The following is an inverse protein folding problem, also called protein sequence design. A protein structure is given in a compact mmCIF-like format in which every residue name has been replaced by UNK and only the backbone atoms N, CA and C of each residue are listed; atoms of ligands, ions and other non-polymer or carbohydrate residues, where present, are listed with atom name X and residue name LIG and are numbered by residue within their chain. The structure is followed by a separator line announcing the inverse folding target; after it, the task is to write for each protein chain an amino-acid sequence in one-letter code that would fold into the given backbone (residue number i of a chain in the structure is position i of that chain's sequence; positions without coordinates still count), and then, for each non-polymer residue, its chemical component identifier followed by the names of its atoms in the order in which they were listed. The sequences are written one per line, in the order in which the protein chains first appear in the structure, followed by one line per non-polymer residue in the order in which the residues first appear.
data_IF_383223294043
#
_entry.id   IF_383223294043
#
_cell.length_a   1.000
_cell.length_b   1.000
_cell.length_c   1.000
_cell.angle_alpha   90.00
_cell.angle_beta   90.00
_cell.angle_gamma   90.00
#
_symmetry.space_group_name_H-M   'P 1'
#
loop_
_entity.id
_entity.type
_entity.pdbx_description
1 polymer ?
#
# COMPACT_ATOMS: atom_id res chain seq x y z
N UNK A 1 -39.04 38.15 -9.37
CA UNK A 1 -38.84 36.51 -10.19
C UNK A 1 -38.08 35.80 -9.06
N UNK A 2 -38.30 34.77 -8.83
CA UNK A 2 -37.71 33.97 -8.07
C UNK A 2 -36.60 32.70 -8.49
N UNK A 3 -35.71 32.77 -7.96
CA UNK A 3 -34.80 31.98 -8.63
C UNK A 3 -34.69 30.69 -8.00
N UNK A 4 -35.33 29.52 -9.03
CA UNK A 4 -35.58 28.02 -8.91
C UNK A 4 -34.10 27.69 -8.12
N UNK A 5 -34.32 26.54 -6.68
CA UNK A 5 -33.73 26.03 -6.05
C UNK A 5 -33.57 24.54 -6.86
N UNK A 6 -32.60 24.52 -7.87
CA UNK A 6 -32.36 23.21 -8.27
C UNK A 6 -31.55 21.93 -7.06
N UNK A 7 -32.38 20.85 -6.48
CA UNK A 7 -31.98 20.01 -5.20
C UNK A 7 -31.48 19.16 -6.08
N UNK A 8 -30.29 18.57 -5.60
CA UNK A 8 -30.11 17.13 -6.31
C UNK A 8 -30.72 15.35 -5.37
N UNK A 9 -31.56 15.16 -6.11
CA UNK A 9 -31.85 14.00 -6.41
C UNK A 9 -31.17 12.51 -6.15
N UNK A 10 -30.12 12.55 -5.48
CA UNK A 10 -29.79 11.26 -5.34
C UNK A 10 -29.53 10.35 -3.92
N UNK A 11 -30.55 10.29 -3.11
CA UNK A 11 -31.13 9.56 -2.26
C UNK A 11 -32.29 8.45 -2.65
N UNK A 12 -31.81 7.28 -2.72
CA UNK A 12 -32.34 6.09 -2.58
C UNK A 12 -32.00 5.09 -3.24
N UNK A 13 -31.52 3.69 -2.35
CA UNK A 13 -31.11 2.70 -2.56
C UNK A 13 -29.99 2.02 -2.18
N UNK A 14 -29.69 2.27 -1.12
CA UNK A 14 -28.45 1.19 -0.17
C UNK A 14 -29.15 0.58 0.68
N UNK A 15 -29.30 -0.83 -0.48
CA UNK A 15 -29.96 -2.23 0.58
C UNK A 15 -28.22 -2.23 0.58
N UNK A 16 -28.03 -2.55 2.14
CA UNK A 16 -27.31 -3.66 2.04
C UNK A 16 -27.56 -4.91 2.42
N UNK A 17 -27.24 -5.63 0.99
CA UNK A 17 -27.46 -6.85 0.99
C UNK A 17 -26.01 -7.37 1.51
N UNK A 18 -25.97 -8.37 2.80
CA UNK A 18 -25.29 -8.80 3.30
C UNK A 18 -25.01 -10.29 2.36
N UNK A 19 -24.05 -10.62 1.70
CA UNK A 19 -23.93 -11.48 1.03
C UNK A 19 -23.44 -12.52 1.58
N UNK A 20 -24.25 -13.98 1.52
CA UNK A 20 -23.85 -15.08 2.30
C UNK A 20 -22.23 -15.13 1.69
N UNK A 21 -21.13 -15.44 2.18
CA UNK A 21 -19.99 -15.61 1.59
C UNK A 21 -19.57 -16.46 0.75
N UNK A 22 -20.75 -17.55 0.79
CA UNK A 22 -20.20 -18.63 -0.56
C UNK A 22 -21.35 -18.45 -1.70
N UNK A 23 -21.66 -17.29 -1.89
CA UNK A 23 -22.70 -16.68 -3.12
C UNK A 23 -21.51 -15.21 -3.40
N UNK A 24 -20.39 -15.03 -2.58
CA UNK A 24 -19.59 -13.86 -3.60
C UNK A 24 -18.60 -14.86 -4.41
N UNK A 25 -18.59 -14.05 -5.51
CA UNK A 25 -17.94 -14.58 -7.05
C UNK A 25 -16.78 -13.32 -7.32
N UNK A 26 -16.64 -11.87 -6.87
CA UNK A 26 -16.34 -10.90 -6.62
C UNK A 26 -15.40 -10.47 -5.49
N UNK A 27 -14.54 -9.88 -4.92
CA UNK A 27 -13.66 -10.02 -4.11
C UNK A 27 -12.67 -8.28 -4.80
N UNK A 28 -12.79 -7.13 -3.80
CA UNK A 28 -12.54 -5.78 -4.24
C UNK A 28 -11.37 -5.53 -2.90
N UNK A 29 -9.97 -5.61 -3.48
CA UNK A 29 -8.88 -5.25 -2.83
C UNK A 29 -8.38 -3.93 -3.16
N UNK A 30 -8.07 -3.15 -2.05
CA UNK A 30 -7.44 -1.59 -2.08
C UNK A 30 -5.98 -1.56 -1.72
N UNK A 31 -5.42 -0.59 -1.87
CA UNK A 31 -4.20 0.27 -0.85
C UNK A 31 -4.39 1.62 -0.87
N UNK A 32 -4.04 2.67 0.01
CA UNK A 32 -4.59 3.54 0.36
C UNK A 32 -3.76 4.15 1.07
N UNK A 33 -3.06 5.10 0.81
CA UNK A 33 -1.24 5.94 1.61
C UNK A 33 -2.87 7.26 2.01
N UNK A 34 -2.93 7.68 3.36
CA UNK A 34 -3.83 7.99 4.07
C UNK A 34 -3.27 9.58 3.93
N UNK A 35 -1.85 9.92 3.61
CA UNK A 35 -1.25 11.46 3.74
C UNK A 35 -0.90 11.77 5.58
N UNK A 36 -0.53 11.58 6.32
CA UNK A 36 -0.64 12.13 8.07
C UNK A 36 -1.81 11.94 8.39
N UNK A 37 -2.37 10.55 8.45
CA UNK A 37 -3.34 10.69 9.09
C UNK A 37 -3.65 10.55 10.42
N UNK A 38 -3.50 12.06 11.25
CA UNK A 38 -3.34 12.35 12.88
C UNK A 38 -4.80 12.88 12.92
N UNK A 39 -5.19 12.99 14.02
CA UNK A 39 -6.36 13.43 14.89
C UNK A 39 -5.89 14.18 15.58
N UNK A 40 -6.54 15.55 15.33
CA UNK A 40 -6.30 17.04 16.14
C UNK A 40 -6.00 16.76 17.74
N UNK A 41 -5.55 16.80 18.82
CA UNK A 41 -4.68 18.08 18.88
C UNK A 41 -3.19 18.05 18.39
N UNK A 42 -3.04 16.51 18.14
CA UNK A 42 -1.64 16.28 18.08
C UNK A 42 -0.87 16.72 16.65
N UNK A 43 0.22 16.74 16.64
CA UNK A 43 1.02 17.00 15.26
C UNK A 43 2.19 15.99 14.62
N UNK A 44 1.97 15.86 13.61
CA UNK A 44 3.03 15.24 12.56
C UNK A 44 4.26 15.68 12.48
N UNK A 45 5.15 15.35 12.25
CA UNK A 45 6.38 15.49 11.95
C UNK A 45 7.25 16.51 12.95
N UNK A 46 6.86 17.65 13.20
CA UNK A 46 6.69 18.85 13.65
C UNK A 46 5.85 19.95 14.41
N UNK A 47 6.18 20.79 15.46
CA UNK A 47 5.18 21.40 16.12
C UNK A 47 3.89 21.63 15.47
N UNK A 48 3.98 22.44 14.64
CA UNK A 48 3.41 23.17 13.76
C UNK A 48 2.25 22.36 13.26
N UNK A 49 2.81 21.21 12.46
CA UNK A 49 1.70 20.55 11.67
C UNK A 49 0.82 19.98 12.34
N UNK A 50 -0.22 20.46 12.93
CA UNK A 50 -1.71 20.12 13.41
C UNK A 50 -2.73 20.41 12.78
N UNK A 51 -3.76 19.51 12.06
CA UNK A 51 -5.16 19.15 11.35
C UNK A 51 -5.17 20.27 12.42
N UNK A 52 -6.44 21.71 11.45
CA UNK A 52 -8.10 22.05 12.48
C UNK A 52 -8.66 21.19 12.47
N UNK A 53 -9.48 21.34 13.63
CA UNK A 53 -11.03 20.40 13.37
C UNK A 53 -11.57 20.33 11.75
N UNK A 54 -11.93 21.30 11.29
CA UNK A 54 -12.27 21.41 10.26
C UNK A 54 -11.75 20.79 8.91
N UNK A 55 -10.21 20.51 9.26
CA UNK A 55 -9.41 20.36 7.55
C UNK A 55 -9.71 18.45 8.23
N UNK A 56 -9.39 17.80 9.28
CA UNK A 56 -10.21 16.65 10.16
C UNK A 56 -10.87 16.34 9.80
N UNK A 57 -12.28 16.84 10.00
CA UNK A 57 -13.42 16.39 9.58
C UNK A 57 -13.79 16.36 7.74
N UNK A 58 -12.60 17.02 7.20
CA UNK A 58 -12.63 17.18 5.31
C UNK A 58 -12.07 15.69 5.34
N UNK A 59 -10.95 15.84 5.95
CA UNK A 59 -10.19 14.14 5.62
C UNK A 59 -11.35 13.15 6.07
N UNK A 60 -11.70 13.03 7.36
CA UNK A 60 -12.25 11.71 8.05
C UNK A 60 -13.21 11.64 6.51
N UNK A 61 -14.14 12.73 5.78
CA UNK A 61 -15.49 13.00 5.00
C UNK A 61 -14.66 11.87 3.61
N UNK A 62 -13.47 12.60 3.43
CA UNK A 62 -13.42 12.12 2.30
C UNK A 62 -12.98 10.43 2.01
N UNK A 63 -12.19 10.15 3.41
CA UNK A 63 -12.08 8.44 3.48
C UNK A 63 -13.01 7.88 3.37
N UNK A 64 -13.66 8.59 3.94
CA UNK A 64 -15.48 7.71 4.83
C UNK A 64 -16.61 7.46 3.30
N UNK A 65 -16.06 8.79 2.22
CA UNK A 65 -16.89 8.92 1.15
C UNK A 65 -16.41 6.99 0.11
N UNK A 66 -14.90 7.92 0.03
CA UNK A 66 -14.16 6.62 -0.98
C UNK A 66 -14.54 5.33 -0.53
N UNK A 67 -14.60 5.11 1.10
CA UNK A 67 -15.03 3.53 0.99
C UNK A 67 -16.63 3.29 1.12
N UNK A 68 -17.93 4.41 1.35
CA UNK A 68 -18.83 3.78 0.46
C UNK A 68 -19.30 3.80 -1.08
N UNK A 69 -18.33 4.56 -1.71
CA UNK A 69 -18.42 4.49 -2.97
C UNK A 69 -17.81 3.42 -3.79
N UNK A 70 -16.39 2.78 -3.29
CA UNK A 70 -16.01 1.78 -4.00
C UNK A 70 -15.86 0.66 -3.39
N UNK A 71 -16.28 0.69 -1.80
CA UNK A 71 -16.21 -0.81 -0.79
C UNK A 71 -15.17 -1.74 -1.21
N UNK A 72 -14.31 -1.55 -0.77
CA UNK A 72 -13.78 -2.99 -0.70
C UNK A 72 -13.51 -3.57 -0.06
N UNK A 73 -13.39 -4.91 -0.09
CA UNK A 73 -13.79 -5.85 0.97
C UNK A 73 -12.26 -6.02 1.58
N UNK A 74 -11.53 -5.82 1.40
CA UNK A 74 -9.60 -6.17 1.58
C UNK A 74 -8.86 -4.49 1.38
N UNK A 75 -8.65 -3.94 2.39
CA UNK A 75 -7.76 -2.36 2.15
C UNK A 75 -6.87 -2.34 2.83
N UNK A 76 -5.52 -2.19 2.69
CA UNK A 76 -4.41 -1.52 3.54
C UNK A 76 -3.87 -0.48 3.68
N UNK A 77 -3.55 0.33 5.01
CA UNK A 77 -3.25 1.69 4.52
C UNK A 77 -2.02 2.31 5.28
N UNK A 78 -1.11 3.00 4.38
CA UNK A 78 -0.46 3.71 5.00
C UNK A 78 -0.64 4.84 5.69
N UNK A 79 0.62 5.42 6.22
CA UNK A 79 0.29 6.94 7.04
C UNK A 79 -0.65 7.22 7.94
N UNK A 80 -0.82 5.79 8.58
CA UNK A 80 -1.26 5.93 9.92
C UNK A 80 -0.63 6.46 11.12
N UNK A 81 -1.48 7.60 11.62
CA UNK A 81 -0.81 7.93 13.08
C UNK A 81 -2.20 7.61 14.56
N UNK A 82 -2.95 8.06 13.79
CA UNK A 82 -4.07 7.97 14.51
C UNK A 82 -5.21 6.48 14.45
N UNK A 83 -4.44 5.37 15.01
CA UNK A 83 -4.89 4.46 14.95
C UNK A 83 -6.37 3.68 15.33
N UNK A 84 -6.90 4.47 16.12
CA UNK A 84 -8.27 4.07 17.30
C UNK A 84 -9.95 5.29 16.20
N UNK A 85 -8.71 6.01 15.07
CA UNK A 85 -10.07 6.77 15.17
C UNK A 85 -9.91 6.28 13.17
N UNK A 86 -8.88 5.81 13.18
CA UNK A 86 -9.25 4.81 11.72
C UNK A 86 -10.07 3.30 11.75
N UNK A 87 -9.68 2.91 12.57
CA UNK A 87 -10.19 1.82 13.01
C UNK A 87 -11.58 2.11 13.53
N UNK A 88 -11.99 3.34 14.29
CA UNK A 88 -13.68 3.35 14.23
C UNK A 88 -14.19 4.07 13.25
N UNK A 89 -13.45 4.67 12.21
CA UNK A 89 -13.95 5.33 11.03
C UNK A 89 -14.46 3.98 10.15
N UNK A 90 -13.21 3.28 10.04
CA UNK A 90 -13.39 1.79 8.81
C UNK A 90 -14.79 1.06 9.37
N UNK A 91 -14.77 0.40 10.96
CA UNK A 91 -16.02 -0.14 11.63
C UNK A 91 -17.31 0.42 10.84
N UNK A 92 -17.36 1.79 11.07
CA UNK A 92 -18.47 2.18 10.82
C UNK A 92 -18.93 2.29 9.28
N UNK A 93 -18.24 1.94 8.02
CA UNK A 93 -18.13 1.06 6.92
C UNK A 93 -18.13 -0.01 6.49
N UNK A 94 -18.47 -1.00 7.63
CA UNK A 94 -18.89 -2.41 7.68
C UNK A 94 -17.29 -3.31 7.58
N UNK A 95 -16.47 -2.52 7.88
CA UNK A 95 -15.20 -3.30 8.28
C UNK A 95 -15.04 -3.67 9.76
N UNK A 96 -15.35 -5.15 9.68
CA UNK A 96 -15.62 -6.04 10.90
C UNK A 96 -14.21 -6.04 11.98
N UNK A 97 -13.22 -6.38 11.14
CA UNK A 97 -11.93 -6.97 11.22
C UNK A 97 -10.77 -6.05 10.48
N UNK A 98 -9.58 -5.58 12.06
CA UNK A 98 -9.22 -4.01 11.59
C UNK A 98 -7.62 -5.01 12.16
N UNK A 99 -6.31 -4.85 11.54
CA UNK A 99 -5.07 -5.46 11.79
C UNK A 99 -3.91 -3.96 11.96
N UNK A 100 -3.30 -3.92 12.68
CA UNK A 100 -2.14 -3.35 13.38
C UNK A 100 -1.24 -3.72 14.02
N UNK A 101 0.35 -3.71 13.80
CA UNK A 101 1.35 -4.24 14.92
C UNK A 101 2.26 -3.48 15.26
N UNK A 102 1.96 -2.37 14.84
CA UNK A 102 3.01 -1.06 15.58
C UNK A 102 2.23 0.29 16.18
N UNK A 103 2.96 0.97 16.52
CA UNK A 103 2.71 2.33 17.06
C UNK A 103 3.30 3.72 16.44
N UNK A 104 2.95 4.66 16.51
CA UNK A 104 3.77 5.96 16.05
C UNK A 104 4.68 6.19 17.17
N UNK A 105 5.87 6.63 16.70
CA UNK A 105 6.25 7.34 17.84
C UNK A 105 5.91 8.36 18.62
N UNK A 106 6.18 8.86 19.53
CA UNK A 106 5.53 9.91 19.75
C UNK A 106 6.69 10.89 20.86
N UNK A 107 6.58 12.28 20.72
CA UNK A 107 7.93 13.27 20.72
C UNK A 107 6.67 14.48 21.96
N UNK A 108 7.71 14.54 23.04
CA UNK A 108 7.25 15.48 23.64
C UNK A 108 6.08 15.89 24.03
N UNK A 109 5.23 14.47 24.11
CA UNK A 109 3.73 13.99 24.43
C UNK A 109 2.71 14.15 23.46
N UNK A 110 3.16 15.05 22.10
CA UNK A 110 2.32 15.46 21.15
C UNK A 110 2.44 15.61 19.75
N UNK A 111 3.57 15.68 19.51
CA UNK A 111 4.18 15.16 18.02
C UNK A 111 4.57 13.74 17.83
N UNK A 112 3.43 13.49 16.63
CA UNK A 112 4.13 11.79 16.14
C UNK A 112 4.92 12.01 14.99
N UNK A 113 5.78 10.62 15.18
CA UNK A 113 6.56 10.57 13.95
C UNK A 113 6.23 8.56 13.61
N UNK A 114 6.96 8.57 12.82
CA UNK A 114 6.98 6.79 12.51
C UNK A 114 5.69 6.04 12.27
N UNK A 115 4.71 6.82 10.90
CA UNK A 115 3.44 6.47 10.78
C UNK A 115 3.45 4.59 10.58
N UNK A 116 2.64 4.13 11.11
CA UNK A 116 2.37 2.79 10.88
C UNK A 116 1.23 2.01 9.96
N UNK A 117 1.71 0.94 9.41
CA UNK A 117 0.69 0.62 8.13
C UNK A 117 -0.32 -0.22 8.65
N UNK A 118 -2.08 -0.45 8.39
CA UNK A 118 -2.77 -1.06 9.26
C UNK A 118 -3.58 -1.78 7.16
N UNK A 119 -4.41 -2.86 8.04
CA UNK A 119 -5.27 -3.33 6.93
C UNK A 119 -6.45 -3.19 8.18
N UNK A 120 -7.52 -3.15 6.71
CA UNK A 120 -9.39 -3.45 7.33
C UNK A 120 -9.79 -4.85 6.33
N UNK A 121 -10.36 -6.13 6.76
CA UNK A 121 -11.14 -6.87 5.96
C UNK A 121 -12.15 -6.64 6.30
N UNK A 122 -13.59 -6.77 5.65
CA UNK A 122 -14.66 -7.88 5.94
C UNK A 122 -14.95 -9.35 5.80
N UNK A 123 -13.87 -9.62 5.44
CA UNK A 123 -13.22 -10.85 6.00
C UNK A 123 -12.58 -11.56 7.07
N UNK A 124 -13.35 -12.64 8.06
CA UNK A 124 -12.58 -12.60 8.71
C UNK A 124 -10.67 -13.10 9.09
N UNK A 125 -9.86 -12.29 9.56
CA UNK A 125 -8.78 -12.40 10.25
C UNK A 125 -8.67 -13.30 10.82
N UNK A 126 -7.95 -14.06 10.38
CA UNK A 126 -7.52 -15.53 11.30
C UNK A 126 -5.80 -15.59 12.60
N UNK A 127 -5.23 -14.65 11.55
CA UNK A 127 -4.04 -14.40 12.33
C UNK A 127 -2.95 -12.63 12.07
N UNK A 128 -3.05 -12.32 12.93
CA UNK A 128 -2.22 -11.15 12.99
C UNK A 128 -0.92 -10.99 13.22
N UNK A 129 0.48 -10.52 12.58
CA UNK A 129 1.53 -10.76 13.06
C UNK A 129 2.13 -9.21 12.38
N UNK A 130 3.61 -9.25 12.90
CA UNK A 130 4.63 -8.12 12.46
C UNK A 130 5.46 -9.41 11.46
N UNK A 131 5.37 -8.74 10.84
CA UNK A 131 7.02 -9.88 9.71
C UNK A 131 8.33 -9.35 10.81
N UNK A 132 8.68 -10.28 11.15
CA UNK A 132 10.09 -10.52 11.82
C UNK A 132 11.57 -10.35 10.68
N UNK A 133 12.17 -9.49 11.12
CA UNK A 133 13.48 -9.54 10.24
C UNK A 133 14.44 -10.66 10.85
N UNK A 134 14.86 -11.33 9.51
CA UNK A 134 15.84 -12.35 9.97
C UNK A 134 17.31 -11.72 10.27
N UNK A 135 17.85 -12.20 11.27
CA UNK A 135 18.92 -11.15 11.76
C UNK A 135 20.11 -12.07 10.96
N UNK A 136 19.83 -13.42 10.31
CA UNK A 136 21.27 -14.02 10.34
C UNK A 136 21.52 -13.67 8.62
N UNK A 137 20.12 -13.31 7.86
CA UNK A 137 20.13 -13.01 6.42
C UNK A 137 20.38 -11.62 6.25
N UNK A 138 20.38 -10.75 7.32
CA UNK A 138 20.63 -8.91 7.40
C UNK A 138 22.17 -9.44 7.56
N UNK A 139 22.79 -10.00 8.02
CA UNK A 139 24.52 -10.37 8.40
C UNK A 139 24.64 -10.68 7.18
N UNK A 140 24.33 -11.80 6.13
CA UNK A 140 24.96 -12.04 4.93
C UNK A 140 24.52 -11.04 4.07
N UNK A 141 23.62 -10.00 4.17
CA UNK A 141 23.11 -8.83 2.98
C UNK A 141 24.36 -7.81 3.59
N UNK A 142 25.30 -8.16 4.45
CA UNK A 142 25.89 -6.92 4.64
C UNK A 142 25.42 -5.81 5.49
N UNK A 143 24.07 -5.72 6.19
CA UNK A 143 23.79 -4.53 6.81
C UNK A 143 24.03 -4.74 8.06
N UNK A 144 23.60 -3.99 8.47
CA UNK A 144 24.05 -3.25 10.27
C UNK A 144 23.22 -4.75 11.08
N UNK A 145 23.49 -4.58 12.39
CA UNK A 145 22.88 -6.19 13.09
C UNK A 145 21.50 -5.54 13.75
N UNK A 146 21.71 -4.13 13.54
CA UNK A 146 20.23 -3.26 13.92
C UNK A 146 19.53 -3.03 12.97
N UNK A 147 19.40 -3.76 11.75
CA UNK A 147 18.49 -3.37 10.37
C UNK A 147 16.70 -3.96 10.77
N UNK A 148 16.27 -2.33 10.90
CA UNK A 148 14.68 -2.64 10.92
C UNK A 148 14.48 -2.40 10.06
N UNK A 149 12.63 -2.71 9.45
CA UNK A 149 11.79 -2.14 8.95
C UNK A 149 11.52 -0.92 8.71
N UNK A 150 11.85 0.15 7.90
CA UNK A 150 11.31 1.74 8.67
C UNK A 150 9.92 1.95 9.04
N UNK A 151 8.98 0.52 8.53
CA UNK A 151 7.60 0.67 8.91
C UNK A 151 7.67 -0.55 9.01
N UNK A 152 7.02 -0.92 10.27
CA UNK A 152 6.90 -2.41 10.71
C UNK A 152 5.71 -3.22 9.82
N UNK A 153 5.85 -4.31 8.82
CA UNK A 153 4.96 -4.29 7.81
C UNK A 153 3.79 -5.66 8.68
N UNK A 154 2.91 -5.57 8.77
CA UNK A 154 1.50 -6.33 8.63
C UNK A 154 1.37 -7.21 8.29
N UNK A 155 1.38 -8.21 8.20
CA UNK A 155 1.04 -9.27 8.02
C UNK A 155 -0.37 -10.12 8.58
N UNK A 156 -1.32 -10.35 7.84
CA UNK A 156 -3.19 -10.48 8.15
C UNK A 156 -3.18 -11.56 7.89
N UNK A 157 -3.87 -13.19 7.98
CA UNK A 157 -4.04 -14.16 7.40
C UNK A 157 -5.59 -14.00 7.20
N UNK A 158 -6.11 -13.54 6.44
CA UNK A 158 -7.41 -13.54 5.50
C UNK A 158 -7.99 -14.77 5.05
N UNK A 159 -8.82 -15.04 5.98
CA UNK A 159 -10.01 -16.51 4.85
C UNK A 159 -10.98 -16.19 4.21
N UNK A 160 -10.69 -16.18 2.92
CA UNK A 160 -10.85 -15.93 1.70
C UNK A 160 -11.97 -16.15 1.55
N UNK A 161 -13.43 -16.24 0.50
CA UNK A 161 -14.21 -16.92 0.07
C UNK A 161 -13.47 -17.70 -1.21
N UNK A 162 -14.32 -19.10 -1.50
CA UNK A 162 -13.22 -19.93 -2.26
C UNK A 162 -11.97 -20.59 -2.45
N UNK A 163 -11.67 -19.38 -2.03
CA UNK A 163 -9.79 -19.71 -1.85
C UNK A 163 -9.18 -20.07 -0.32
N UNK A 164 -9.72 -19.82 0.78
CA UNK A 164 -9.52 -20.57 2.05
C UNK A 164 -8.35 -19.05 2.41
N UNK A 165 -7.38 -19.50 3.16
CA UNK A 165 -6.76 -18.60 3.45
C UNK A 165 -5.35 -17.79 3.06
N UNK A 166 -5.50 -16.66 2.76
CA UNK A 166 -4.56 -15.85 2.25
C UNK A 166 -3.58 -14.94 3.23
N UNK A 167 -2.04 -14.97 3.01
CA UNK A 167 -1.56 -14.00 3.49
C UNK A 167 -1.36 -12.51 3.36
N UNK A 168 -1.95 -11.27 3.94
CA UNK A 168 -2.47 -10.24 3.09
C UNK A 168 -1.12 -9.33 3.94
N UNK A 169 0.31 -8.67 3.39
CA UNK A 169 0.48 -7.86 3.46
C UNK A 169 0.89 -6.34 3.32
N UNK A 170 0.86 -5.34 4.20
CA UNK A 170 1.05 -4.22 3.86
C UNK A 170 2.53 -3.56 4.45
N UNK A 171 2.05 -2.58 3.76
CA UNK A 171 3.91 -2.03 3.53
C UNK A 171 3.59 -0.83 2.89
N UNK A 172 4.57 0.10 3.70
CA UNK A 172 4.87 1.59 3.00
C UNK A 172 6.96 1.68 3.32
N UNK A 173 7.28 1.01 2.38
CA UNK A 173 8.68 1.09 2.20
C UNK A 173 9.61 2.45 2.91
N UNK A 174 10.88 2.34 2.70
CA UNK A 174 11.67 3.98 3.32
C UNK A 174 11.15 4.71 2.09
N UNK A 175 11.19 5.93 1.93
CA UNK A 175 10.84 6.96 1.39
C UNK A 175 12.02 7.35 0.34
N UNK A 176 12.23 8.29 -0.87
CA UNK A 176 13.16 8.55 -1.38
C UNK A 176 13.73 10.10 -0.46
N UNK A 177 13.38 9.98 0.14
CA UNK A 177 13.65 11.57 1.14
C UNK A 177 15.14 11.20 1.73
N UNK A 178 16.14 12.02 1.19
CA UNK A 178 17.54 11.36 1.79
C UNK A 178 17.70 11.12 3.83
N UNK A 179 18.15 10.39 4.29
CA UNK A 179 18.51 9.35 5.48
C UNK A 179 18.12 10.22 6.37
N UNK A 180 19.59 11.22 6.19
CA UNK A 180 19.93 12.38 7.18
C UNK A 180 20.15 13.71 6.10
N UNK A 181 20.28 14.92 6.69
CA UNK A 181 20.63 15.97 6.49
C UNK A 181 21.72 17.17 6.91
N UNK A 182 22.43 17.58 6.34
CA UNK A 182 24.03 18.07 6.48
C UNK A 182 24.05 18.90 7.79
N UNK A 183 25.04 18.86 8.57
CA UNK A 183 24.97 19.93 9.43
C UNK A 183 25.18 21.40 9.16
N UNK A 184 24.21 22.38 9.34
CA UNK A 184 24.41 23.78 8.53
C UNK A 184 24.68 24.20 9.77
N UNK A 185 24.50 24.34 11.32
CA UNK A 185 25.16 25.15 12.23
C UNK A 185 26.53 25.38 12.39
N UNK A 186 27.26 24.13 11.50
CA UNK A 186 28.61 24.23 12.14
C UNK A 186 29.70 24.82 10.96
N UNK A 187 29.19 25.64 9.89
CA UNK A 187 30.20 26.21 9.04
C UNK A 187 29.63 27.60 8.97
N UNK A 188 30.77 27.98 8.52
CA UNK A 188 31.04 29.83 8.71
C UNK A 188 30.86 30.55 7.08
N UNK A 189 30.93 29.69 6.47
CA UNK A 189 30.90 29.99 4.81
C UNK A 189 29.18 29.07 3.97
N UNK A 190 28.90 30.10 3.19
CA UNK A 190 27.88 29.82 2.17
C UNK A 190 28.26 28.50 1.24
N UNK A 191 29.81 28.44 0.92
CA UNK A 191 29.95 27.46 -0.06
C UNK A 191 30.15 26.07 0.85
N UNK A 192 30.63 25.96 2.06
CA UNK A 192 30.65 24.73 2.57
C UNK A 192 29.45 24.44 3.50
N UNK A 193 28.37 25.72 3.57
CA UNK A 193 26.70 24.78 4.12
C UNK A 193 26.30 23.95 2.85
N UNK A 194 26.28 25.15 1.90
CA UNK A 194 25.77 24.14 0.20
C UNK A 194 26.74 22.61 -0.10
N UNK A 195 27.89 22.50 0.05
CA UNK A 195 28.52 21.34 -0.08
C UNK A 195 28.16 20.20 0.82
N UNK A 196 28.27 20.65 2.17
CA UNK A 196 27.39 19.87 3.30
C UNK A 196 26.45 19.17 2.85
N UNK A 197 24.93 19.98 2.63
CA UNK A 197 24.14 19.68 2.61
C UNK A 197 23.69 18.84 0.96
N UNK A 198 24.72 19.14 0.41
CA UNK A 198 24.67 18.31 -1.33
C UNK A 198 25.04 17.00 -0.85
N UNK A 199 26.25 16.73 -0.21
CA UNK A 199 26.74 15.64 0.38
C UNK A 199 26.05 14.69 0.90
N UNK A 200 25.14 15.39 1.64
CA UNK A 200 24.18 14.65 2.88
C UNK A 200 23.01 14.26 2.12
N UNK A 201 22.61 15.09 1.47
CA UNK A 201 21.44 14.26 0.14
C UNK A 201 21.56 13.33 -0.54
N UNK A 202 22.86 13.56 -1.49
CA UNK A 202 23.74 12.54 -1.91
C UNK A 202 23.60 11.07 -1.21
N UNK A 203 24.37 11.05 -0.60
CA UNK A 203 24.92 9.85 0.68
C UNK A 203 23.76 9.15 1.30
N UNK A 204 22.98 10.34 1.75
CA UNK A 204 21.54 10.02 2.16
C UNK A 204 20.44 9.37 1.40
N UNK A 205 20.57 9.94 0.58
CA UNK A 205 19.67 9.58 -0.79
C UNK A 205 19.68 7.61 -1.48
N UNK A 206 21.48 7.68 -1.50
CA UNK A 206 21.54 6.26 -1.35
C UNK A 206 21.23 5.56 -0.47
N UNK A 207 21.54 5.71 1.03
CA UNK A 207 21.09 5.10 2.36
C UNK A 207 19.40 4.76 1.85
N UNK A 208 18.79 5.75 1.77
CA UNK A 208 17.45 5.30 2.06
C UNK A 208 17.39 4.36 0.25
N UNK A 209 17.92 4.41 -0.59
CA UNK A 209 17.71 3.10 -1.38
C UNK A 209 18.34 1.52 -1.01
N UNK A 210 18.98 1.74 -0.82
CA UNK A 210 19.54 0.63 0.48
C UNK A 210 18.85 -0.10 1.22
N UNK A 211 18.02 0.93 2.19
CA UNK A 211 17.43 0.32 3.15
C UNK A 211 15.93 0.11 2.35
N UNK A 212 15.13 0.51 1.61
CA UNK A 212 14.34 0.28 0.84
C UNK A 212 14.42 -0.37 0.30
N UNK A 213 15.27 -1.19 -1.13
CA UNK A 213 15.69 -2.45 -1.58
C UNK A 213 16.11 -3.82 -1.03
N UNK A 214 16.41 -3.40 1.00
CA UNK A 214 16.49 -4.26 2.08
C UNK A 214 15.60 -4.71 2.43
N UNK A 215 14.50 -3.64 2.62
CA UNK A 215 13.20 -4.39 3.37
C UNK A 215 12.05 -4.83 2.35
N UNK A 216 12.07 -4.92 0.84
CA UNK A 216 12.08 -5.46 0.22
C UNK A 216 12.49 -6.63 0.04
N UNK A 217 14.16 -7.33 -0.25
CA UNK A 217 14.75 -8.28 -0.04
C UNK A 217 14.05 -9.07 1.49
N UNK A 218 14.15 -8.34 2.46
CA UNK A 218 13.76 -9.23 3.34
C UNK A 218 12.52 -9.78 4.01
N UNK A 219 12.00 -8.87 3.19
CA UNK A 219 9.99 -9.23 3.34
C UNK A 219 9.96 -10.39 2.10
N UNK A 220 10.61 -9.99 1.06
CA UNK A 220 10.13 -11.23 -0.30
C UNK A 220 10.62 -12.85 0.37
N UNK A 221 11.62 -12.53 1.39
CA UNK A 221 12.13 -14.08 1.55
C UNK A 221 11.40 -14.37 2.88
N UNK A 222 10.75 -13.43 3.76
CA UNK A 222 10.07 -14.55 4.97
C UNK A 222 8.83 -14.19 4.20
N UNK A 223 8.06 -13.56 2.93
CA UNK A 223 6.99 -14.46 2.12
C UNK A 223 7.49 -15.98 1.74
N UNK A 224 8.01 -16.28 1.06
CA UNK A 224 8.49 -17.39 0.55
C UNK A 224 8.80 -18.70 1.68
N UNK A 225 9.30 -18.37 2.67
CA UNK A 225 9.39 -19.22 3.80
C UNK A 225 8.08 -19.49 4.24
N UNK A 226 7.06 -18.50 4.61
CA UNK A 226 6.16 -18.66 5.10
C UNK A 226 5.00 -19.31 4.20
N UNK A 227 4.95 -18.89 2.93
CA UNK A 227 4.62 -19.86 1.92
C UNK A 227 4.73 -21.04 1.75
N UNK A 228 6.04 -21.47 1.89
CA UNK A 228 6.89 -22.77 2.33
C UNK A 228 5.85 -23.42 3.23
N UNK A 229 5.80 -23.60 4.52
CA UNK A 229 5.45 -23.76 5.67
C UNK A 229 3.84 -24.00 5.01
N UNK A 230 3.35 -22.66 5.32
CA UNK A 230 1.99 -23.13 4.92
C UNK A 230 0.88 -23.21 3.62
N UNK A 231 1.55 -23.03 3.01
CA UNK A 231 0.42 -22.92 1.50
C UNK A 231 -0.02 -22.00 0.94
N UNK A 232 -0.43 -20.79 2.06
CA UNK A 232 -1.75 -19.94 1.70
C UNK A 232 -1.27 -19.20 0.16
N UNK A 233 -1.88 -18.03 -0.03
CA UNK A 233 -2.25 -17.89 -1.24
C UNK A 233 -1.63 -16.14 -0.79
N UNK A 234 -0.87 -15.74 -1.44
CA UNK A 234 -0.21 -14.08 -0.58
C UNK A 234 -0.44 -12.90 -1.93
N UNK A 235 -1.17 -12.04 -1.04
CA UNK A 235 -0.86 -10.91 -1.56
C UNK A 235 -0.53 -10.03 -0.86
N UNK A 236 0.77 -8.90 -1.36
CA UNK A 236 1.09 -7.50 -1.15
C UNK A 236 0.59 -6.17 -1.50
N UNK A 237 0.19 -5.19 -0.68
CA UNK A 237 0.00 -4.18 -0.81
C UNK A 237 0.22 -3.12 0.16
N UNK A 238 0.53 -1.98 -0.77
CA UNK A 238 0.88 -0.72 0.18
C UNK A 238 1.65 0.43 -1.19
N UNK A 239 2.44 1.32 -0.37
CA UNK A 239 3.32 2.53 -0.44
C UNK A 239 4.59 1.52 -1.14
N UNK A 240 5.19 1.48 -2.20
CA UNK A 240 6.88 0.99 -2.05
C UNK A 240 7.40 1.77 -2.56
N UNK A 241 7.43 2.96 -2.50
CA UNK A 241 7.85 4.62 -2.63
C UNK A 241 9.19 4.12 -3.72
N UNK A 242 8.73 3.82 -4.95
CA UNK A 242 9.65 3.38 -6.27
C UNK A 242 8.90 2.67 -7.39
N UNK A 243 9.51 3.26 -8.15
CA UNK A 243 8.75 2.21 -9.63
C UNK A 243 9.48 0.86 -9.40
N UNK A 244 8.23 -0.24 -8.99
CA UNK A 244 8.40 -1.60 -9.84
C UNK A 244 9.61 -2.35 -10.50
N UNK A 245 9.69 -1.91 -11.53
CA UNK A 245 10.57 -2.14 -12.57
C UNK A 245 11.78 -1.93 -12.43
N UNK A 246 12.14 -0.72 -11.64
CA UNK A 246 13.37 0.02 -10.61
C UNK A 246 14.39 -1.16 -10.60
N UNK A 247 15.73 -1.40 -11.35
CA UNK A 247 16.43 -1.92 -10.62
C UNK A 247 16.73 -2.46 -8.79
N UNK A 248 16.36 -1.65 -7.99
CA UNK A 248 15.90 -1.90 -6.34
C UNK A 248 14.65 -2.80 -6.37
N UNK A 249 13.71 -2.81 -6.98
CA UNK A 249 12.11 -3.38 -6.62
C UNK A 249 12.08 -4.38 -7.46
N UNK A 250 13.14 -4.58 -8.33
CA UNK A 250 12.38 -5.51 -9.20
C UNK A 250 12.90 -7.10 -9.11
N UNK A 251 13.21 -7.29 -8.40
CA UNK A 251 13.82 -8.58 -7.70
C UNK A 251 12.28 -9.08 -7.08
N UNK A 252 11.09 -8.33 -6.86
CA UNK A 252 10.18 -8.30 -6.12
C UNK A 252 8.92 -9.17 -7.16
N UNK A 253 9.34 -9.39 -8.20
CA UNK A 253 8.13 -9.69 -9.39
C UNK A 253 9.34 -10.57 -10.12
N UNK A 254 10.54 -11.19 -10.01
CA UNK A 254 11.40 -12.08 -10.52
C UNK A 254 10.89 -13.10 -11.01
N UNK A 255 10.05 -13.46 -12.33
CA UNK A 255 9.56 -14.54 -12.93
C UNK A 255 10.13 -16.13 -12.41
N UNK A 256 11.30 -15.92 -12.91
CA UNK A 256 12.38 -16.94 -12.82
C UNK A 256 13.51 -17.40 -12.29
N UNK A 257 14.09 -18.36 -12.44
CA UNK A 257 15.48 -18.65 -11.81
C UNK A 257 16.36 -18.35 -13.30
N UNK A 258 17.68 -17.60 -13.12
CA UNK A 258 18.54 -17.11 -14.07
C UNK A 258 19.05 -18.60 -14.54
N UNK A 259 19.38 -19.64 -13.68
CA UNK A 259 20.06 -20.61 -13.68
C UNK A 259 18.90 -22.37 -13.38
N UNK A 260 19.04 -23.11 -14.71
CA UNK A 260 18.06 -24.14 -14.52
C UNK A 260 16.59 -24.26 -14.99
N UNK A 261 16.23 -24.07 -16.20
CA UNK A 261 14.86 -24.23 -17.04
C UNK A 261 14.25 -25.39 -16.99
N UNK A 262 13.93 -26.49 -16.14
CA UNK A 262 13.38 -27.83 -15.70
C UNK A 262 11.96 -27.32 -15.76
N UNK A 263 10.56 -27.44 -16.59
CA UNK A 263 9.54 -27.27 -16.48
C UNK A 263 8.48 -27.24 -14.89
N UNK A 264 9.42 -28.38 -14.36
CA UNK A 264 9.08 -28.38 -12.91
C UNK A 264 9.26 -27.67 -11.89
N UNK A 265 10.77 -27.10 -12.02
CA UNK A 265 10.81 -26.06 -10.97
C UNK A 265 11.01 -24.86 -11.71
N UNK A 266 10.09 -24.41 -13.05
CA UNK A 266 10.01 -23.02 -12.82
C UNK A 266 8.39 -23.49 -12.61
N UNK A 267 7.29 -23.93 -12.35
CA UNK A 267 6.24 -24.81 -11.75
C UNK A 267 6.69 -24.37 -10.48
N UNK A 268 7.78 -25.00 -9.62
CA UNK A 268 7.84 -24.52 -8.25
C UNK A 268 8.30 -22.73 -7.74
N UNK A 269 8.83 -22.57 -8.98
CA UNK A 269 9.69 -20.77 -8.40
C UNK A 269 8.14 -19.78 -8.84
N UNK A 270 7.08 -19.90 -9.38
CA UNK A 270 5.92 -19.62 -9.83
C UNK A 270 4.90 -19.71 -8.70
N UNK A 271 5.03 -20.47 -7.88
CA UNK A 271 4.45 -20.87 -6.74
C UNK A 271 5.02 -19.91 -4.92
N UNK A 272 6.06 -19.26 -5.40
CA UNK A 272 7.02 -18.73 -4.60
C UNK A 272 6.97 -17.40 -5.27
N UNK A 273 6.89 -16.84 -6.54
CA UNK A 273 6.68 -15.64 -7.37
C UNK A 273 5.36 -14.48 -6.81
N UNK A 274 5.53 -13.39 -7.14
CA UNK A 274 4.55 -12.10 -7.29
C UNK A 274 4.51 -11.38 -8.51
N UNK A 275 2.99 -11.29 -8.92
CA UNK A 275 3.40 -10.62 -10.19
C UNK A 275 2.10 -9.24 -9.55
N UNK A 276 2.78 -8.24 -10.76
CA UNK A 276 1.80 -6.80 -10.06
C UNK A 276 0.51 -7.19 -10.58
N UNK A 277 -0.53 -6.62 -10.10
CA UNK A 277 -2.12 -7.12 -10.62
C UNK A 277 -2.45 -6.25 -11.59
N UNK A 278 -1.67 -5.04 -12.33
CA UNK A 278 -1.62 -4.20 -13.50
C UNK A 278 -1.54 -5.20 -14.63
N UNK A 279 -0.15 -5.79 -14.31
CA UNK A 279 0.47 -6.79 -15.33
C UNK A 279 -0.90 -7.63 -15.75
N UNK A 280 -1.13 -8.27 -14.79
CA UNK A 280 -2.36 -9.56 -14.67
C UNK A 280 -3.67 -8.98 -15.54
N UNK A 281 -3.92 -8.13 -14.78
CA UNK A 281 -4.94 -7.28 -15.75
C UNK A 281 -4.93 -6.78 -17.15
N UNK A 282 -3.75 -6.26 -17.52
CA UNK A 282 -3.20 -6.21 -19.09
C UNK A 282 -3.53 -6.96 -19.30
N UNK A 283 -2.72 -8.47 -19.14
CA UNK A 283 -2.52 -9.69 -20.18
C UNK A 283 -4.11 -10.24 -20.42
N UNK A 284 -5.01 -10.09 -19.12
CA UNK A 284 -6.57 -10.79 -19.11
C UNK A 284 -7.28 -9.72 -20.13
N UNK A 285 -6.52 -8.65 -20.54
CA UNK A 285 -7.84 -7.31 -20.97
C UNK A 285 -7.33 -7.61 -22.48
N UNK A 286 -6.04 -8.37 -22.96
CA UNK A 286 -5.18 -8.19 -24.38
C UNK A 286 -5.78 -9.38 -24.95
N UNK A 287 -6.42 -10.54 -24.55
CA UNK A 287 -6.93 -11.71 -24.75
C UNK A 287 -8.70 -11.35 -25.47
N UNK A 288 -9.22 -9.98 -25.09
CA UNK A 288 -10.72 -9.60 -25.12
C UNK A 288 -9.89 -7.94 -26.41
N UNK A 289 -9.20 -7.60 -26.22
CA UNK A 289 -8.84 -6.30 -27.05
C UNK A 289 -6.99 -6.07 -27.79
N UNK A 290 -7.16 -5.62 -29.29
CA UNK A 290 -5.50 -5.12 -29.12
C UNK A 290 -5.37 -3.89 -28.59
N UNK A 291 -5.86 -3.25 -27.88
CA UNK A 291 -5.90 -1.49 -27.09
C UNK A 291 -4.47 -1.73 -26.37
N UNK A 292 -3.55 -1.08 -26.54
CA UNK A 292 -2.21 -1.07 -25.90
C UNK A 292 -3.03 0.10 -24.40
N UNK A 293 -3.31 -0.40 -23.28
CA UNK A 293 -3.50 0.17 -22.08
C UNK A 293 -2.16 0.79 -21.54
N UNK A 294 -2.43 2.11 -20.73
CA UNK A 294 -1.85 2.78 -20.19
C UNK A 294 -1.88 2.90 -18.21
N UNK A 295 -1.06 2.32 -17.65
CA UNK A 295 -1.00 2.52 -16.00
C UNK A 295 -0.98 4.24 -15.89
N UNK A 296 -2.09 4.70 -15.31
CA UNK A 296 -1.64 6.06 -14.76
C UNK A 296 -1.21 5.72 -13.24
N UNK A 297 -0.22 6.90 -13.12
CA UNK A 297 0.75 7.52 -12.17
C UNK A 297 -0.73 7.36 -10.92
N UNK A 298 0.32 7.05 -9.93
CA UNK A 298 -0.42 7.15 -8.31
C UNK A 298 0.02 8.14 -7.44
N UNK A 299 1.66 8.94 -7.99
CA UNK A 299 2.08 10.21 -6.80
C UNK A 299 2.08 10.95 -8.23
N UNK A 300 2.07 12.34 -7.90
CA UNK A 300 2.62 13.69 -8.64
C UNK A 300 3.39 14.40 -8.10
N UNK A 301 4.57 15.05 -8.42
CA UNK A 301 5.35 16.10 -7.77
C UNK A 301 6.08 16.76 -8.90
N UNK A 302 5.35 17.98 -9.03
CA UNK A 302 5.68 19.23 -9.71
C UNK A 302 5.50 18.51 -11.31
N UNK A 303 6.02 18.44 -12.18
CA UNK A 303 6.07 17.88 -13.02
C UNK A 303 5.98 16.59 -13.67
N UNK A 304 6.71 15.61 -12.83
CA UNK A 304 6.97 14.42 -12.39
C UNK A 304 5.68 13.40 -12.41
N UNK A 305 5.77 12.46 -12.82
CA UNK A 305 4.38 11.85 -12.34
C UNK A 305 5.11 9.86 -11.99
N UNK A 306 4.33 9.17 -11.18
CA UNK A 306 5.29 8.12 -11.30
C UNK A 306 4.34 6.83 -10.18
N UNK A 307 4.21 5.51 -10.41
CA UNK A 307 3.18 4.78 -10.13
C UNK A 307 4.46 4.24 -8.74
N UNK A 308 4.19 4.67 -7.73
CA UNK A 308 4.19 4.24 -6.12
C UNK A 308 3.78 3.19 -5.52
N UNK A 309 2.27 2.87 -5.82
CA UNK A 309 1.36 2.23 -4.88
C UNK A 309 1.05 1.08 -5.73
N UNK A 310 1.36 0.11 -5.28
CA UNK A 310 0.90 -1.42 -5.95
C UNK A 310 0.66 -2.42 -5.24
N UNK A 311 -0.45 -3.29 -5.82
CA UNK A 311 -0.85 -4.26 -5.50
C UNK A 311 -0.23 -5.96 -5.64
N UNK A 312 0.54 -6.87 -5.44
CA UNK A 312 0.89 -7.76 -6.08
C UNK A 312 0.70 -8.99 -5.14
N UNK A 313 0.30 -10.00 -6.31
CA UNK A 313 -0.59 -11.58 -6.18
C UNK A 313 0.36 -12.48 -6.55
N UNK A 314 0.21 -13.77 -5.52
CA UNK A 314 0.45 -15.18 -5.88
C UNK A 314 -0.20 -15.44 -7.13
N UNK A 315 0.23 -16.64 -7.89
CA UNK A 315 -0.23 -17.95 -8.91
C UNK A 315 -1.71 -17.80 -8.51
N UNK A 316 -2.26 -17.94 -7.61
CA UNK A 316 -3.73 -18.45 -7.54
C UNK A 316 -4.65 -17.29 -7.80
N UNK A 317 -4.23 -16.19 -8.36
CA UNK A 317 -4.93 -14.95 -8.87
C UNK A 317 -4.35 -14.45 -10.41
N UNK A 318 -3.56 -15.57 -10.73
CA UNK A 318 -2.99 -15.39 -12.38
C UNK A 318 -3.57 -16.32 -12.79
N UNK A 319 -4.38 -15.76 -14.04
CA UNK A 319 -5.17 -16.51 -14.87
C UNK A 319 -4.62 -17.58 -15.95
N UNK A 320 -3.63 -17.24 -16.19
CA UNK A 320 -2.36 -18.11 -17.03
C UNK A 320 -2.27 -19.35 -16.55
N UNK A 321 -2.30 -19.57 -15.38
CA UNK A 321 -2.36 -20.36 -14.11
C UNK A 321 -3.25 -21.24 -14.02
N UNK A 322 -2.52 -22.98 -14.32
CA UNK A 322 -4.23 -23.44 -14.48
C UNK A 322 -5.22 -23.77 -12.86
N UNK A 323 -4.03 -23.97 -11.82
CA UNK A 323 -4.51 -23.50 -10.89
C UNK A 323 -5.09 -22.55 -9.98
N UNK A 324 -4.82 -21.40 -11.02
CA UNK A 324 -5.68 -19.86 -10.27
C UNK A 324 -6.98 -20.08 -10.11
N UNK A 325 -7.76 -19.88 -8.43
CA UNK A 325 -9.19 -19.42 -8.45
C UNK A 325 -9.73 -18.19 -9.20
N UNK A 326 -8.93 -17.20 -8.69
CA UNK A 326 -9.51 -15.99 -9.24
C UNK A 326 -8.23 -15.35 -10.34
N UNK A 327 -9.48 -13.90 -11.19
CA UNK A 327 -8.80 -13.83 -12.02
C UNK A 327 -8.75 -11.86 -11.97
N UNK A 328 -7.82 -11.40 -12.07
CA UNK A 328 -7.92 -9.82 -12.08
C UNK A 328 -8.52 -9.08 -13.12
N UNK A 329 -10.11 -9.17 -12.81
CA UNK A 329 -10.75 -8.52 -13.95
C UNK A 329 -11.24 -7.10 -14.06
N UNK A 330 -10.63 -5.84 -12.85
CA UNK A 330 -10.23 -4.76 -13.43
C UNK A 330 -9.54 -4.45 -12.32
N UNK A 331 -8.58 -3.40 -12.94
CA UNK A 331 -7.98 -1.99 -12.42
C UNK A 331 -7.83 -0.70 -12.06
N UNK A 332 -8.29 -0.44 -10.97
CA UNK A 332 -9.23 1.22 -10.75
C UNK A 332 -7.89 2.19 -10.07
N UNK A 333 -7.50 3.14 -10.67
CA UNK A 333 -6.69 3.98 -10.02
C UNK A 333 -7.78 5.53 -9.86
N UNK A 334 -7.89 5.80 -8.64
CA UNK A 334 -8.46 7.09 -8.13
C UNK A 334 -7.81 7.68 -7.91
N UNK A 335 -7.45 8.94 -8.85
CA UNK A 335 -6.48 9.73 -8.75
C UNK A 335 -7.44 11.81 -9.45
N UNK A 336 -8.06 11.39 -9.18
CA UNK A 336 -9.31 12.68 -9.52
C UNK A 336 -8.83 14.01 -9.17
N UNK A 337 -8.81 14.00 -7.35
CA UNK A 337 -8.41 14.38 -6.61
C UNK A 337 -6.83 15.07 -6.87
N UNK A 338 -6.41 14.41 -7.22
CA UNK A 338 -4.45 14.77 -7.68
C UNK A 338 -4.08 15.86 -9.09
N UNK A 339 -5.17 15.38 -10.00
CA UNK A 339 -5.21 15.76 -11.34
C UNK A 339 -6.54 16.60 -11.64
N UNK A 340 -7.51 16.73 -10.92
CA UNK A 340 -8.54 17.90 -11.37
C UNK A 340 -9.19 17.97 -9.50
N UNK A 341 -8.78 18.68 -8.80
CA UNK A 341 -9.15 18.50 -7.63
C UNK A 341 -10.79 19.62 -7.06
N UNK A 342 -11.12 19.15 -6.50
CA UNK A 342 -12.37 19.95 -5.85
C UNK A 342 -11.97 20.39 -4.95
N UNK A 343 -11.72 21.48 -4.64
CA UNK A 343 -10.98 21.67 -3.38
C UNK A 343 -11.42 22.09 -2.38
N UNK A 344 -13.20 22.10 -2.34
CA UNK A 344 -13.82 21.98 -1.39
C UNK A 344 -13.93 20.73 -0.57
N UNK A 345 -14.11 19.30 -0.98
CA UNK A 345 -13.98 18.58 -1.35
C UNK A 345 -12.71 17.47 -1.15
N UNK A 346 -11.80 17.61 -1.70
CA UNK A 346 -10.38 17.05 -2.38
C UNK A 346 -9.42 17.70 -1.16
N UNK A 347 -9.48 19.06 -1.02
CA UNK A 347 -8.53 19.69 -0.28
C UNK A 347 -7.73 19.22 0.90
N UNK A 348 -8.10 18.17 1.89
CA UNK A 348 -7.46 17.35 2.80
C UNK A 348 -7.77 15.77 2.52
N UNK A 349 -7.73 15.53 1.28
CA UNK A 349 -7.43 14.30 0.64
C UNK A 349 -6.91 13.32 0.92
N UNK A 350 -5.59 13.18 -0.15
CA UNK A 350 -3.96 12.20 0.13
C UNK A 350 -3.44 13.06 -0.79
N UNK A 351 -2.13 12.94 -0.73
CA UNK A 351 -1.37 13.28 -2.42
C UNK A 351 -1.12 11.88 -2.73
N UNK A 352 -1.53 10.52 -2.26
CA UNK A 352 -1.65 9.76 -3.81
C UNK A 352 -3.14 8.93 -4.26
N UNK A 353 -2.74 8.47 -5.27
CA UNK A 353 -4.13 8.29 -6.14
C UNK A 353 -4.50 6.59 -5.12
N UNK A 354 -5.76 6.19 -4.96
CA UNK A 354 -5.97 5.08 -4.29
C UNK A 354 -6.28 4.20 -5.41
N UNK A 355 -5.44 3.02 -5.27
CA UNK A 355 -5.57 1.65 -6.00
C UNK A 355 -6.07 0.33 -5.66
N UNK A 356 -7.02 0.10 -6.54
CA UNK A 356 -7.96 -1.23 -6.42
C UNK A 356 -8.33 -2.06 -7.48
N UNK A 357 -8.15 -3.11 -7.18
CA UNK A 357 -8.60 -4.25 -8.45
C UNK A 357 -9.60 -5.12 -7.86
N UNK A 358 -10.19 -5.64 -9.25
CA UNK A 358 -11.77 -6.23 -8.47
C UNK A 358 -11.20 -8.08 -8.92
N UNK A 359 -11.19 -8.92 -8.37
CA UNK A 359 -10.70 -10.34 -8.50
C UNK A 359 -12.06 -10.63 -8.68
N UNK A 360 -12.37 -11.87 -9.95
CA UNK A 360 -13.43 -12.59 -10.37
C UNK A 360 -12.93 -13.89 -9.88
N UNK A 361 -13.74 -14.37 -9.54
CA UNK A 361 -13.40 -16.43 -9.40
C UNK A 361 -13.99 -16.83 -10.97
N UNK A 362 -12.94 -17.49 -11.08
CA UNK A 362 -12.61 -18.48 -12.32
C UNK A 362 -13.93 -19.59 -12.33
N UNK A 363 -14.59 -19.86 -13.70
CA UNK A 363 -15.16 -20.90 -13.63
C UNK A 363 -14.53 -22.27 -14.08
#
# INVERSE_FOLDING_TARGET
MPINSISPQYADQVSSTVTDPVTQTQIKVATFNLFNYLAPPDAFYDFDRIYSAEQWQKKENWIASYLQTHQPDIIGFQEVFSIEALETLVKKQGYDYFAVVDKPTVIDDFIHRDPVVALASKFPIKEVAAVEVDKDLVMQLGLSADFEFSRQVVRATVELPHLGLCDCYVVHFKSKRAAWQGDVDKLTSLEGNVLSQFKAQVAGGWASSIQRGSEATLLLMNMMERRAKKGNAMLLMGDFNNPLKDGILAHLITPSMLFNNDQAQQKLVKFYTLRDAWDLYEANQKVVSEDTLTRAPTHYFGQSSSVLDYILLSSEFDAAEQSSYFEVSDYINTDKHLINPIFEFDGESTDHAVVSINLTLRE
#
